data_IF_958262024300
#
_entry.id   IF_958262024300
#
_cell.length_a   1.000
_cell.length_b   1.000
_cell.length_c   1.000
_cell.angle_alpha   90.00
_cell.angle_beta   90.00
_cell.angle_gamma   90.00
#
_symmetry.space_group_name_H-M   'P 1'
#
loop_
_entity.id
_entity.type
_entity.pdbx_description
1 polymer ?
#
# COMPACT_ATOMS: atom_id res chain seq x y z
N UNK A 1 -21.50 2.65 58.99
CA UNK A 1 -21.86 1.67 58.95
C UNK A 1 -21.91 2.19 57.55
N UNK A 2 -22.01 3.55 57.09
CA UNK A 2 -22.10 4.18 55.42
C UNK A 2 -20.49 3.86 55.18
N UNK A 3 -19.85 4.42 55.25
CA UNK A 3 -18.52 4.44 54.91
C UNK A 3 -17.68 3.19 54.18
N UNK A 4 -18.12 1.84 54.55
CA UNK A 4 -18.22 0.69 53.98
C UNK A 4 -18.83 -0.04 52.78
N UNK A 5 -19.96 1.18 52.38
CA UNK A 5 -20.51 0.52 51.23
C UNK A 5 -20.37 1.66 50.51
N UNK A 6 -19.53 2.97 50.42
CA UNK A 6 -19.22 3.63 49.63
C UNK A 6 -18.24 3.21 48.90
N UNK A 7 -16.75 2.14 50.00
CA UNK A 7 -15.61 1.31 49.59
C UNK A 7 -16.08 0.57 48.60
N UNK A 8 -16.86 0.04 48.90
CA UNK A 8 -17.26 -1.38 48.37
C UNK A 8 -17.94 -0.66 47.35
N UNK A 9 -18.96 0.06 46.52
CA UNK A 9 -19.22 0.85 45.74
C UNK A 9 -17.99 1.28 44.63
N UNK A 10 -16.85 2.29 45.53
CA UNK A 10 -15.99 2.88 44.44
C UNK A 10 -14.66 1.42 43.89
N UNK A 11 -15.00 0.33 44.94
CA UNK A 11 -14.42 -0.69 44.64
C UNK A 11 -14.96 -1.93 43.18
N UNK A 12 -15.94 -2.00 43.37
CA UNK A 12 -17.04 -2.31 42.15
C UNK A 12 -17.02 -1.85 41.02
N UNK A 13 -17.00 -0.35 41.27
CA UNK A 13 -16.95 1.04 39.63
C UNK A 13 -16.12 0.67 39.28
N UNK A 14 -14.55 0.99 39.67
CA UNK A 14 -13.21 0.43 39.22
C UNK A 14 -12.84 -0.84 38.42
N UNK A 15 -13.92 -1.84 39.01
CA UNK A 15 -13.40 -3.58 38.38
C UNK A 15 -13.97 -2.64 37.00
N UNK A 16 -15.39 -2.59 37.03
CA UNK A 16 -16.43 -2.49 35.77
C UNK A 16 -15.61 -1.56 34.87
N UNK A 17 -15.07 -0.52 35.04
CA UNK A 17 -14.08 0.33 34.56
C UNK A 17 -12.87 -0.22 33.76
N UNK A 18 -12.38 -1.32 34.37
CA UNK A 18 -10.80 -1.79 34.16
C UNK A 18 -11.27 -2.65 32.79
N UNK A 19 -12.58 -3.53 33.34
CA UNK A 19 -13.23 -4.40 32.27
C UNK A 19 -13.51 -3.90 31.10
N UNK A 20 -14.18 -2.62 31.44
CA UNK A 20 -14.91 -2.41 29.71
C UNK A 20 -13.40 -1.44 29.03
N UNK A 21 -12.40 -0.93 29.82
CA UNK A 21 -11.30 -0.45 29.08
C UNK A 21 -10.45 -1.89 28.78
N UNK A 22 -10.42 -2.98 29.05
CA UNK A 22 -9.60 -3.88 28.45
C UNK A 22 -10.90 -4.47 27.05
N UNK A 23 -11.97 -4.67 27.43
CA UNK A 23 -12.85 -5.05 26.17
C UNK A 23 -12.29 -4.80 24.82
N UNK A 24 -12.50 -3.13 24.79
CA UNK A 24 -11.77 -2.19 23.60
C UNK A 24 -10.62 -2.83 22.90
N UNK A 25 -9.51 -3.35 23.84
CA UNK A 25 -8.13 -4.08 23.17
C UNK A 25 -8.12 -5.53 22.52
N UNK A 26 -9.07 -6.01 22.35
CA UNK A 26 -8.87 -7.16 22.21
C UNK A 26 -9.86 -7.27 20.18
N UNK A 27 -9.86 -6.39 19.64
CA UNK A 27 -10.05 -6.29 18.51
C UNK A 27 -9.13 -5.60 17.37
N UNK A 28 -8.10 -6.52 17.52
CA UNK A 28 -7.28 -6.33 16.22
C UNK A 28 -7.43 -7.49 15.32
N UNK A 29 -7.92 -7.19 13.66
CA UNK A 29 -8.13 -7.74 12.93
C UNK A 29 -6.98 -8.18 12.39
N UNK A 30 -6.58 -9.14 12.36
CA UNK A 30 -5.08 -9.62 12.05
C UNK A 30 -5.04 -10.18 10.60
N UNK A 31 -5.09 -9.31 9.74
CA UNK A 31 -4.88 -10.04 8.09
C UNK A 31 -3.14 -10.40 8.19
N UNK A 32 -2.74 -11.84 8.16
CA UNK A 32 -1.89 -12.28 8.03
C UNK A 32 -1.06 -12.54 6.65
N UNK A 33 0.18 -12.05 5.73
CA UNK A 33 0.44 -11.97 4.67
C UNK A 33 2.03 -12.32 5.01
N UNK A 34 2.40 -13.05 4.12
CA UNK A 34 3.86 -13.26 4.20
C UNK A 34 4.40 -14.17 2.72
N UNK A 35 5.66 -13.98 2.27
CA UNK A 35 6.48 -14.14 0.83
C UNK A 35 7.03 -15.34 1.12
N UNK A 36 7.17 -15.76 -0.04
CA UNK A 36 7.53 -17.24 -0.46
C UNK A 36 9.31 -16.53 -0.13
N UNK A 37 9.43 -16.15 -0.21
CA UNK A 37 11.33 -15.05 -0.22
C UNK A 37 11.26 -14.17 0.73
N UNK A 38 12.29 -14.07 1.40
CA UNK A 38 12.47 -12.28 1.87
C UNK A 38 13.39 -11.35 0.95
N UNK A 39 14.18 -12.21 0.31
CA UNK A 39 15.33 -12.05 -0.73
C UNK A 39 15.50 -12.82 -1.50
N UNK A 40 16.31 -12.23 -2.65
CA UNK A 40 16.43 -12.10 -4.20
C UNK A 40 17.90 -11.84 -4.09
N UNK A 41 18.73 -13.01 -4.16
CA UNK A 41 20.25 -12.80 -4.49
C UNK A 41 20.50 -12.83 -6.08
N UNK A 42 21.12 -11.46 -6.73
CA UNK A 42 21.55 -11.36 -8.19
C UNK A 42 22.68 -11.68 -8.14
N UNK A 43 22.81 -12.69 -9.29
CA UNK A 43 24.05 -13.26 -9.95
C UNK A 43 24.62 -12.83 -11.21
N UNK A 44 24.97 -13.16 -11.98
CA UNK A 44 25.29 -12.78 -13.39
C UNK A 44 24.60 -13.29 -14.42
N UNK A 45 24.12 -14.77 -14.17
CA UNK A 45 23.26 -15.65 -14.89
C UNK A 45 21.76 -15.46 -14.23
N UNK A 46 21.19 -14.04 -13.72
CA UNK A 46 19.92 -13.33 -13.05
C UNK A 46 19.23 -13.86 -14.13
N UNK A 47 18.03 -14.58 -14.55
CA UNK A 47 17.11 -14.44 -15.30
C UNK A 47 15.59 -13.90 -15.02
N UNK A 48 15.25 -13.55 -13.40
CA UNK A 48 14.65 -13.57 -12.97
C UNK A 48 14.28 -14.37 -11.72
N UNK A 49 12.76 -14.56 -11.01
CA UNK A 49 12.95 -15.28 -9.73
C UNK A 49 11.02 -14.70 -9.60
N UNK A 50 10.42 -16.19 -9.28
CA UNK A 50 9.14 -16.26 -8.96
C UNK A 50 8.91 -15.84 -7.68
N UNK A 51 7.76 -15.18 -7.33
CA UNK A 51 7.62 -15.17 -5.77
C UNK A 51 6.22 -15.13 -5.26
N UNK A 52 6.24 -16.02 -4.73
CA UNK A 52 4.84 -16.32 -4.08
C UNK A 52 4.28 -15.38 -3.02
N UNK A 53 3.09 -14.65 -2.94
CA UNK A 53 2.44 -14.15 -2.24
C UNK A 53 1.54 -14.41 -1.29
N UNK A 54 1.39 -14.99 -0.07
CA UNK A 54 -0.18 -15.72 0.56
C UNK A 54 -0.31 -15.12 1.53
N UNK A 55 -1.49 -15.28 1.84
CA UNK A 55 -1.81 -14.83 3.46
C UNK A 55 -3.74 -15.33 3.76
N UNK A 56 -3.62 -15.08 4.75
CA UNK A 56 -4.67 -15.10 5.54
C UNK A 56 -5.62 -14.03 5.89
N UNK A 57 -7.00 -14.12 5.22
CA UNK A 57 -7.80 -13.07 5.47
C UNK A 57 -8.89 -13.57 6.25
N UNK A 58 -9.25 -13.12 7.60
CA UNK A 58 -10.83 -12.89 8.78
C UNK A 58 -11.74 -12.50 7.57
N UNK A 59 -12.94 -13.49 7.21
CA UNK A 59 -13.94 -13.38 6.64
C UNK A 59 -13.60 -12.94 4.68
N UNK A 60 -14.67 -12.79 4.20
CA UNK A 60 -14.94 -12.37 2.47
C UNK A 60 -14.70 -11.08 2.57
N UNK A 61 -13.47 -10.94 2.65
CA UNK A 61 -13.01 -9.28 2.22
C UNK A 61 -12.75 -9.07 1.02
N UNK A 62 -12.84 -8.14 0.13
CA UNK A 62 -12.42 -7.87 -1.26
C UNK A 62 -11.12 -7.35 -0.71
N UNK A 63 -10.11 -7.59 -1.36
CA UNK A 63 -8.28 -7.57 -1.39
C UNK A 63 -7.96 -6.91 -2.67
N UNK A 64 -6.63 -5.76 -1.82
CA UNK A 64 -6.03 -5.40 -3.02
C UNK A 64 -4.67 -5.36 -2.85
N UNK A 65 -3.58 -5.99 -3.86
CA UNK A 65 -2.47 -6.07 -3.31
C UNK A 65 -1.41 -5.16 -4.39
N UNK A 66 -0.73 -4.17 -4.15
CA UNK A 66 -0.03 -3.14 -4.44
C UNK A 66 1.02 -3.68 -4.15
N UNK A 67 2.14 -3.80 -5.31
CA UNK A 67 4.01 -3.58 -4.90
C UNK A 67 4.03 -2.43 -5.41
N UNK A 68 4.80 -1.63 -4.96
CA UNK A 68 5.57 -0.27 -5.17
C UNK A 68 6.77 -0.52 -5.18
N UNK A 69 8.03 -0.37 -6.38
CA UNK A 69 9.43 -0.38 -6.29
C UNK A 69 10.02 1.29 -5.96
N UNK A 70 11.02 0.82 -5.65
CA UNK A 70 11.64 2.66 -5.21
C UNK A 70 11.43 3.86 -6.05
N UNK A 71 11.16 5.37 -5.50
CA UNK A 71 11.15 6.26 -6.41
C UNK A 71 12.14 6.26 -7.42
N UNK A 72 11.70 6.46 -8.99
CA UNK A 72 13.26 6.59 -9.57
C UNK A 72 12.38 8.38 -10.44
N UNK A 73 13.44 9.08 -11.79
CA UNK A 73 12.83 9.87 -12.33
C UNK A 73 13.60 9.00 -14.09
N UNK A 74 12.43 8.81 -14.59
CA UNK A 74 12.08 8.39 -15.99
C UNK A 74 12.29 9.83 -16.82
N UNK A 75 12.85 9.90 -17.85
CA UNK A 75 13.01 10.97 -18.93
C UNK A 75 12.52 10.25 -20.56
N UNK A 76 12.00 10.55 -20.92
CA UNK A 76 11.21 10.71 -21.98
C UNK A 76 11.19 11.60 -23.63
N UNK A 77 12.23 11.05 -24.46
CA UNK A 77 12.62 12.06 -25.20
C UNK A 77 12.11 11.70 -26.48
N UNK A 78 11.60 12.77 -27.21
CA UNK A 78 10.59 12.97 -28.69
C UNK A 78 11.93 12.98 -29.71
N UNK A 79 12.04 11.61 -30.62
CA UNK A 79 13.39 11.91 -31.96
C UNK A 79 12.32 12.77 -32.86
N UNK A 80 13.03 13.44 -33.43
CA UNK A 80 12.21 14.24 -34.80
C UNK A 80 13.03 14.34 -35.95
N UNK A 81 12.73 14.05 -37.12
CA UNK A 81 13.89 13.64 -38.05
C UNK A 81 13.67 15.42 -39.05
N UNK A 82 15.18 16.03 -38.96
CA UNK A 82 15.80 16.85 -39.66
C UNK A 82 16.75 17.13 -40.69
N UNK A 83 16.31 16.92 -41.92
CA UNK A 83 17.41 17.03 -42.93
C UNK A 83 17.75 15.30 -43.29
N UNK A 84 16.92 14.56 -42.98
CA UNK A 84 17.65 13.01 -42.53
C UNK A 84 17.82 12.60 -41.67
N UNK A 85 18.20 13.38 -40.71
CA UNK A 85 18.75 12.64 -39.34
C UNK A 85 17.77 12.70 -38.26
N UNK A 86 18.22 12.21 -37.57
CA UNK A 86 17.12 11.55 -36.24
C UNK A 86 17.95 12.74 -35.00
N UNK A 87 16.80 13.32 -34.35
CA UNK A 87 17.43 14.01 -33.28
C UNK A 87 16.50 14.11 -32.09
N UNK A 88 17.15 14.39 -30.93
CA UNK A 88 16.53 14.54 -30.02
C UNK A 88 15.70 15.71 -29.81
N UNK A 89 14.71 16.43 -29.80
CA UNK A 89 14.41 17.79 -29.85
C UNK A 89 13.86 17.92 -28.54
N UNK A 90 13.14 16.98 -27.74
CA UNK A 90 12.03 17.33 -26.68
C UNK A 90 12.11 16.11 -25.90
N UNK A 91 12.16 16.62 -24.43
CA UNK A 91 12.00 15.84 -23.84
C UNK A 91 10.69 15.96 -22.48
N UNK A 92 10.56 15.10 -21.78
CA UNK A 92 9.36 15.08 -20.47
C UNK A 92 10.55 14.31 -19.43
N UNK A 93 9.95 14.93 -18.21
CA UNK A 93 11.02 14.11 -17.18
C UNK A 93 10.20 13.96 -16.12
N UNK A 94 9.19 12.55 -15.89
CA UNK A 94 8.86 12.22 -14.89
C UNK A 94 9.52 12.02 -13.48
N UNK A 95 9.22 12.59 -12.33
CA UNK A 95 10.14 12.70 -11.04
C UNK A 95 9.01 11.79 -10.11
N UNK A 96 9.70 11.03 -9.30
CA UNK A 96 8.91 10.31 -8.31
C UNK A 96 8.16 9.42 -9.12
N UNK A 97 8.52 8.44 -9.70
CA UNK A 97 7.76 7.17 -10.41
C UNK A 97 8.58 6.19 -9.76
N UNK A 98 7.95 5.25 -9.30
CA UNK A 98 7.85 3.86 -9.16
C UNK A 98 8.84 3.28 -9.77
N UNK A 99 9.43 2.39 -9.10
CA UNK A 99 10.70 1.76 -10.67
C UNK A 99 10.00 0.61 -11.36
N UNK A 100 8.98 0.21 -10.05
CA UNK A 100 7.73 -1.25 -10.66
C UNK A 100 6.56 -0.49 -9.79
N UNK A 101 5.39 -0.98 -10.32
CA UNK A 101 4.37 -0.63 -10.14
C UNK A 101 3.82 -1.69 -10.91
N UNK A 102 2.91 -2.44 -9.67
CA UNK A 102 2.01 -3.60 -9.70
C UNK A 102 0.52 -3.63 -8.84
N UNK A 103 -0.09 -3.89 -9.31
CA UNK A 103 -1.67 -3.51 -8.98
C UNK A 103 -3.01 -4.62 -8.89
N UNK A 104 -3.24 -5.73 -8.28
CA UNK A 104 -3.67 -6.91 -8.22
C UNK A 104 -5.16 -6.68 -7.35
N UNK A 105 -6.25 -7.08 -7.84
CA UNK A 105 -7.56 -6.90 -6.76
C UNK A 105 -8.54 -8.34 -6.89
N UNK A 106 -8.66 -7.98 -5.84
CA UNK A 106 -9.87 -9.70 -6.11
C UNK A 106 -11.36 -9.10 -7.11
N UNK A 107 -12.23 -8.16 -6.97
CA UNK A 107 -12.53 -7.49 -8.01
C UNK A 107 -12.14 -6.60 -9.03
N UNK A 108 -12.68 -5.53 -9.68
CA UNK A 108 -13.30 -4.88 -10.39
C UNK A 108 -12.66 -3.70 -9.29
N UNK A 109 -11.47 -2.24 -9.51
CA UNK A 109 -10.77 -1.67 -8.98
C UNK A 109 -11.96 -1.02 -7.87
N UNK A 110 -13.16 -0.20 -9.14
CA UNK A 110 -13.24 0.84 -8.45
C UNK A 110 -14.84 0.48 -7.71
N UNK A 111 -14.41 -0.88 -7.43
CA UNK A 111 -15.72 -1.66 -6.62
C UNK A 111 -15.60 -1.87 -5.25
N UNK A 112 -14.09 -1.97 -5.47
CA UNK A 112 -13.63 -2.39 -4.11
C UNK A 112 -13.31 -0.57 -3.31
N UNK A 113 -12.65 0.50 -4.11
CA UNK A 113 -12.00 1.81 -3.87
C UNK A 113 -12.47 2.75 -4.69
N UNK A 114 -13.28 3.76 -3.68
CA UNK A 114 -13.71 4.88 -4.66
C UNK A 114 -12.22 5.65 -5.08
N UNK A 115 -12.76 6.45 -5.98
CA UNK A 115 -11.43 6.82 -6.62
C UNK A 115 -10.86 8.19 -6.19
N UNK A 116 -11.58 8.56 -5.18
CA UNK A 116 -10.39 9.91 -4.33
C UNK A 116 -9.47 9.07 -3.25
N UNK A 117 -9.55 7.62 -2.80
CA UNK A 117 -8.83 6.78 -2.53
C UNK A 117 -7.53 6.38 -3.04
N UNK A 118 -7.91 5.86 -4.36
CA UNK A 118 -7.09 5.50 -5.28
C UNK A 118 -6.09 6.52 -5.63
N UNK A 119 -6.65 7.71 -5.53
CA UNK A 119 -5.50 8.93 -6.00
C UNK A 119 -4.90 9.04 -4.60
N UNK A 120 -5.63 9.42 -3.53
CA UNK A 120 -4.54 9.90 -1.94
C UNK A 120 -3.83 8.64 -1.84
N UNK A 121 -3.94 7.60 -1.72
CA UNK A 121 -3.18 6.74 -1.73
C UNK A 121 -1.54 5.93 -2.81
N UNK A 122 -1.58 7.08 -3.62
CA UNK A 122 -0.63 6.84 -4.99
C UNK A 122 -1.23 5.27 -5.33
N UNK A 123 -2.29 5.01 -6.02
CA UNK A 123 -2.96 4.00 -6.93
C UNK A 123 -3.31 3.90 -8.04
N UNK A 124 -3.23 5.44 -8.61
CA UNK A 124 -3.84 5.77 -10.02
C UNK A 124 -2.97 5.96 -10.35
N UNK A 125 -2.58 5.84 -11.92
CA UNK A 125 -1.82 5.75 -12.70
C UNK A 125 -1.96 7.43 -13.17
N UNK A 126 -3.08 7.87 -13.02
CA UNK A 126 -3.23 9.44 -13.31
C UNK A 126 -2.47 10.55 -12.62
N UNK A 127 -2.41 10.53 -11.36
CA UNK A 127 -1.24 10.81 -10.10
C UNK A 127 0.28 10.65 -10.78
N UNK A 128 0.21 9.62 -10.73
CA UNK A 128 2.10 9.01 -10.98
C UNK A 128 2.06 9.92 -12.90
N UNK A 129 1.57 9.94 -13.72
CA UNK A 129 1.60 10.82 -14.94
C UNK A 129 1.49 12.21 -14.67
N UNK A 130 0.60 12.95 -13.54
CA UNK A 130 0.93 14.31 -13.47
C UNK A 130 2.05 14.77 -12.58
N UNK A 131 3.02 14.45 -12.03
CA UNK A 131 4.43 14.00 -11.82
C UNK A 131 5.22 15.14 -13.32
N UNK A 132 5.13 15.31 -14.00
CA UNK A 132 5.75 16.04 -15.06
C UNK A 132 6.36 17.09 -15.33
N UNK A 133 7.40 17.39 -15.78
CA UNK A 133 8.14 18.92 -15.67
C UNK A 133 8.95 18.38 -17.35
N UNK A 134 8.59 19.77 -17.95
CA UNK A 134 9.16 20.00 -19.29
C UNK A 134 10.52 20.75 -19.34
#
# INVERSE_FOLDING_TARGET
MIKNLYIKFAFNLTILLTVIFFYNFLHAEEIYFDLSEDSIELKTDFNGKEIIIFGLLKNDHETLLTIKGPPSKMRIQKKERYFGIWINNQYVTYSNIPSLFFLSSSKEINEILPESILINEDLSFEKILNNKTF
#
